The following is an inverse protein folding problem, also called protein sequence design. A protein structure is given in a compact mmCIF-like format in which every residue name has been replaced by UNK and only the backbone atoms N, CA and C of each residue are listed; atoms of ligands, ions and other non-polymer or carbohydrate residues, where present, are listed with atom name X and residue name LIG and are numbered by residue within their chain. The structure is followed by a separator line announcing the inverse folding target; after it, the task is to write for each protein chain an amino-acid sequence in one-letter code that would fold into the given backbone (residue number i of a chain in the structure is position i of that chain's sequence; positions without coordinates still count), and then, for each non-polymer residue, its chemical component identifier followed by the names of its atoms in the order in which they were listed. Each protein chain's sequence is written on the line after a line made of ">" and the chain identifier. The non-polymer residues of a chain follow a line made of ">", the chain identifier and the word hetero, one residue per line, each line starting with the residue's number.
data_IF_373288340938
#
_entry.id   IF_373288340938
#
_cell.length_a   1.000
_cell.length_b   1.000
_cell.length_c   1.000
_cell.angle_alpha   90.00
_cell.angle_beta   90.00
_cell.angle_gamma   90.00
#
_symmetry.space_group_name_H-M   'P 1'
#
loop_
_entity.id
_entity.type
_entity.pdbx_description
1 polymer ?
#
# COMPACT_ATOMS: atom_id res chain seq x y z
N UNK A 1 19.75 49.36 34.02
CA UNK A 1 20.52 47.69 33.88
C UNK A 1 19.33 46.87 34.07
N UNK A 2 18.50 46.02 33.08
CA UNK A 2 17.40 45.19 33.90
C UNK A 2 18.15 43.88 34.17
N UNK A 3 17.58 43.02 35.14
CA UNK A 3 18.42 42.37 35.22
C UNK A 3 18.79 40.99 34.25
N UNK A 4 19.91 40.21 34.11
CA UNK A 4 19.86 39.06 33.40
C UNK A 4 19.09 37.67 33.62
N UNK A 5 18.73 36.93 33.10
CA UNK A 5 17.63 36.14 33.56
C UNK A 5 18.36 34.97 34.06
N UNK A 6 18.29 34.16 34.98
CA UNK A 6 19.52 33.16 35.21
C UNK A 6 19.43 31.77 34.39
N UNK A 7 20.46 31.77 33.38
CA UNK A 7 20.46 30.74 32.58
C UNK A 7 21.05 29.43 33.39
N UNK A 8 20.00 28.81 34.08
CA UNK A 8 20.63 27.26 34.55
C UNK A 8 21.32 26.66 33.33
N UNK A 9 22.29 25.98 33.82
CA UNK A 9 22.76 25.10 32.93
C UNK A 9 21.66 24.32 32.18
N UNK A 10 21.54 23.13 30.97
CA UNK A 10 20.66 22.39 30.86
C UNK A 10 21.13 21.62 31.89
N UNK A 11 20.07 20.25 32.49
CA UNK A 11 20.24 19.00 33.08
C UNK A 11 21.18 18.03 31.81
N UNK A 12 22.52 17.64 32.70
CA UNK A 12 23.43 16.42 31.86
C UNK A 12 22.36 15.42 30.97
N UNK A 13 21.74 15.10 31.62
CA UNK A 13 20.68 14.06 31.34
C UNK A 13 19.79 14.42 29.82
N UNK A 14 19.46 15.45 30.09
CA UNK A 14 18.62 16.26 28.78
C UNK A 14 19.53 16.38 27.39
N UNK A 15 20.87 16.51 28.00
CA UNK A 15 21.17 16.91 26.77
C UNK A 15 22.16 15.30 26.33
N UNK A 16 22.07 14.10 27.18
CA UNK A 16 22.31 13.10 26.58
C UNK A 16 21.10 12.57 25.72
N UNK A 17 19.83 12.97 26.16
CA UNK A 17 18.85 12.44 25.60
C UNK A 17 18.48 13.11 23.76
N UNK A 18 18.83 14.39 23.92
CA UNK A 18 18.91 15.12 22.98
C UNK A 18 20.44 14.34 21.62
N UNK A 19 21.28 14.75 22.36
CA UNK A 19 22.25 13.41 21.27
C UNK A 19 21.89 12.15 21.21
N UNK A 20 21.52 11.16 21.70
CA UNK A 20 20.53 9.98 21.68
C UNK A 20 19.51 10.03 19.99
N UNK A 21 18.85 11.26 20.64
CA UNK A 21 17.83 11.17 19.79
C UNK A 21 18.07 11.50 18.33
N UNK A 22 19.49 12.35 18.24
CA UNK A 22 19.84 12.35 16.74
C UNK A 22 20.37 11.80 16.08
N UNK A 23 21.32 10.36 16.89
CA UNK A 23 22.07 9.82 17.05
C UNK A 23 20.81 8.55 16.12
N UNK A 24 19.95 8.62 16.76
CA UNK A 24 18.35 7.56 16.42
C UNK A 24 17.83 8.00 15.20
N UNK A 25 17.64 9.28 15.14
CA UNK A 25 17.58 9.40 13.54
C UNK A 25 18.67 9.16 12.44
N UNK A 26 19.69 9.43 12.78
CA UNK A 26 20.83 9.02 11.48
C UNK A 26 20.82 7.49 11.53
N UNK A 27 20.29 6.75 12.81
CA UNK A 27 20.59 4.91 12.72
C UNK A 27 18.97 4.72 11.77
N UNK A 28 18.07 5.27 11.90
CA UNK A 28 17.09 5.27 11.58
C UNK A 28 17.18 5.34 9.53
N UNK A 29 17.56 6.57 9.57
CA UNK A 29 17.93 6.89 7.69
C UNK A 29 18.90 5.73 7.16
N UNK A 30 19.75 5.29 7.73
CA UNK A 30 20.27 3.85 7.73
C UNK A 30 19.33 2.47 7.84
N UNK A 31 18.02 2.32 8.05
CA UNK A 31 17.45 1.42 8.21
C UNK A 31 16.80 1.55 7.36
N UNK A 32 15.68 2.68 6.95
CA UNK A 32 15.31 2.92 5.81
C UNK A 32 16.02 2.80 4.34
N UNK A 33 17.38 3.19 4.41
CA UNK A 33 18.17 2.94 3.44
C UNK A 33 18.63 1.43 3.20
N UNK A 34 18.33 0.45 3.77
CA UNK A 34 18.93 -0.79 3.65
C UNK A 34 17.71 -1.53 3.25
N UNK A 35 16.68 -0.73 3.31
CA UNK A 35 15.28 -1.38 3.26
C UNK A 35 14.70 -0.79 1.59
N UNK A 36 15.67 -0.11 0.84
CA UNK A 36 15.23 0.30 -0.44
C UNK A 36 15.82 -0.70 -1.50
N UNK A 37 14.70 -0.93 -2.68
CA UNK A 37 15.67 -1.77 -3.44
C UNK A 37 16.49 -2.02 -4.00
N UNK A 38 17.36 -2.85 -3.62
CA UNK A 38 18.46 -2.76 -4.29
C UNK A 38 18.78 -3.48 -5.59
N UNK A 39 19.55 -3.13 -6.43
CA UNK A 39 19.15 -3.47 -8.31
C UNK A 39 20.40 -5.15 -8.06
N UNK A 40 19.95 -6.20 -8.60
CA UNK A 40 20.31 -7.06 -8.18
C UNK A 40 21.82 -7.52 -8.57
N UNK A 41 22.80 -7.30 -7.77
CA UNK A 41 23.79 -7.56 -7.75
C UNK A 41 24.40 -8.94 -7.25
N UNK A 42 24.42 -9.84 -8.36
CA UNK A 42 25.11 -10.97 -8.41
C UNK A 42 26.27 -11.31 -7.59
N UNK A 43 26.01 -11.47 -5.96
CA UNK A 43 27.53 -11.68 -5.25
C UNK A 43 26.87 -12.93 -4.37
N UNK A 44 27.42 -14.15 -5.15
CA UNK A 44 27.84 -14.94 -4.38
C UNK A 44 28.78 -15.43 -3.06
N UNK A 45 28.37 -14.77 -1.83
CA UNK A 45 29.28 -15.03 -0.78
C UNK A 45 27.89 -15.80 0.08
N UNK A 46 29.07 -16.92 0.48
CA UNK A 46 28.24 -17.99 1.36
C UNK A 46 28.93 -17.30 2.28
N UNK A 47 27.81 -17.38 3.71
CA UNK A 47 28.23 -17.50 4.96
C UNK A 47 27.73 -18.46 5.84
N UNK A 48 28.66 -19.45 6.65
CA UNK A 48 28.47 -20.64 7.74
C UNK A 48 26.81 -20.47 8.41
N UNK A 49 26.61 -21.92 8.18
CA UNK A 49 25.52 -23.05 9.17
C UNK A 49 24.97 -21.69 10.33
N UNK A 50 23.85 -21.14 10.23
CA UNK A 50 22.83 -20.93 11.18
C UNK A 50 22.01 -21.21 11.10
N UNK A 51 20.95 -21.99 11.28
CA UNK A 51 20.01 -22.02 10.85
C UNK A 51 19.06 -21.09 10.70
N UNK A 52 18.67 -21.14 9.29
CA UNK A 52 18.00 -19.94 8.89
C UNK A 52 16.38 -20.01 9.68
N UNK A 53 16.02 -18.75 9.68
CA UNK A 53 14.28 -18.58 10.24
C UNK A 53 13.68 -19.13 9.30
N UNK A 54 12.50 -19.75 9.59
CA UNK A 54 11.41 -20.39 8.87
C UNK A 54 10.36 -19.17 8.73
N UNK A 55 9.72 -19.39 7.41
CA UNK A 55 8.36 -18.31 7.42
C UNK A 55 7.51 -18.05 8.39
N UNK A 56 6.95 -18.89 9.20
CA UNK A 56 6.52 -18.97 10.50
C UNK A 56 7.11 -17.95 11.43
N UNK A 57 8.80 -18.20 11.70
CA UNK A 57 9.35 -17.60 12.57
C UNK A 57 9.66 -16.12 11.79
N UNK A 58 9.95 -15.45 10.86
CA UNK A 58 9.71 -14.52 10.12
C UNK A 58 8.58 -13.49 11.05
N UNK A 59 7.39 -14.11 10.04
CA UNK A 59 5.88 -13.52 10.80
C UNK A 59 6.02 -13.58 11.83
N UNK A 60 6.76 -14.36 13.08
CA UNK A 60 6.07 -14.46 14.42
C UNK A 60 7.09 -13.19 15.67
N UNK A 61 8.58 -12.88 14.41
CA UNK A 61 9.40 -12.21 14.81
C UNK A 61 8.63 -11.08 14.59
N UNK A 62 8.07 -10.42 13.79
CA UNK A 62 7.89 -9.27 12.82
C UNK A 62 6.23 -9.01 14.32
N UNK A 63 5.74 -9.92 14.52
CA UNK A 63 4.72 -9.78 15.43
C UNK A 63 5.15 -9.77 16.76
N UNK A 64 5.97 -10.46 17.30
CA UNK A 64 6.23 -9.80 18.56
C UNK A 64 7.25 -8.38 18.64
N UNK A 65 8.05 -8.31 17.84
CA UNK A 65 8.64 -6.70 17.83
C UNK A 65 7.62 -5.85 17.67
N UNK A 66 6.86 -5.54 16.92
CA UNK A 66 5.48 -5.06 16.64
C UNK A 66 4.63 -4.79 17.49
N UNK A 67 4.32 -5.44 18.62
CA UNK A 67 4.05 -5.31 19.85
C UNK A 67 4.70 -4.88 20.65
N UNK A 68 5.75 -5.55 20.95
CA UNK A 68 6.69 -4.75 22.04
C UNK A 68 6.75 -3.15 21.27
N UNK A 69 6.48 -2.74 20.15
CA UNK A 69 6.67 -1.43 19.64
C UNK A 69 5.70 -0.52 19.83
N UNK A 70 4.19 -1.26 20.40
CA UNK A 70 3.22 -0.70 20.50
C UNK A 70 3.52 -0.18 22.05
N UNK A 71 4.34 -1.13 22.98
CA UNK A 71 3.95 -1.09 24.21
C UNK A 71 5.01 -0.18 24.82
N UNK A 72 6.10 -0.10 24.32
CA UNK A 72 7.16 1.01 24.32
C UNK A 72 6.56 2.53 23.99
N UNK A 73 5.64 2.43 22.59
CA UNK A 73 5.25 3.68 22.47
C UNK A 73 4.53 4.54 23.34
N UNK A 74 3.38 3.37 24.09
CA UNK A 74 2.61 3.78 24.86
C UNK A 74 3.38 4.22 26.28
N UNK A 75 3.83 3.66 26.01
CA UNK A 75 5.50 3.83 28.00
C UNK A 75 5.72 5.71 27.51
N UNK A 76 6.33 5.79 26.38
CA UNK A 76 7.21 6.52 25.98
C UNK A 76 6.33 7.94 25.81
N UNK A 77 4.56 8.00 25.52
CA UNK A 77 3.71 8.61 25.24
C UNK A 77 3.48 9.16 26.30
N UNK A 78 3.26 8.29 27.79
CA UNK A 78 3.35 8.52 29.19
C UNK A 78 4.17 9.21 29.76
N UNK A 79 5.11 9.10 29.49
CA UNK A 79 6.31 9.51 29.73
C UNK A 79 6.75 11.28 29.24
N UNK A 80 6.44 11.59 28.33
CA UNK A 80 6.35 12.87 27.51
C UNK A 80 5.12 13.90 27.89
N UNK A 81 4.31 12.80 28.48
CA UNK A 81 2.52 13.93 28.49
C UNK A 81 2.63 14.16 30.44
N UNK A 82 3.36 13.36 31.18
CA UNK A 82 3.34 13.32 32.39
C UNK A 82 4.56 14.57 33.04
N UNK A 83 4.35 15.86 33.57
CA UNK A 83 5.31 16.19 34.29
C UNK A 83 5.57 15.61 35.69
N UNK A 84 7.35 15.49 35.92
CA UNK A 84 8.21 16.50 35.29
C UNK A 84 8.59 15.57 34.46
N UNK A 85 9.20 16.41 33.48
CA UNK A 85 9.95 15.41 32.62
C UNK A 85 11.40 14.43 32.90
N UNK A 86 11.42 13.38 32.76
CA UNK A 86 12.30 12.64 32.71
C UNK A 86 13.00 12.06 31.82
N UNK A 87 14.23 12.57 31.57
CA UNK A 87 15.02 12.35 30.15
C UNK A 87 15.96 10.98 30.10
N UNK A 88 16.21 10.60 31.19
CA UNK A 88 16.95 9.31 31.43
C UNK A 88 15.99 7.86 31.24
N UNK A 89 14.76 7.94 31.88
CA UNK A 89 13.81 7.33 31.45
C UNK A 89 13.47 7.27 30.10
N UNK A 90 12.96 8.38 29.28
CA UNK A 90 13.31 8.31 28.10
C UNK A 90 14.27 7.81 27.32
N UNK A 91 15.37 8.22 27.92
CA UNK A 91 16.84 7.37 26.49
C UNK A 91 16.86 6.14 26.92
N UNK A 92 16.68 5.59 28.20
CA UNK A 92 16.70 3.79 27.97
C UNK A 92 15.49 3.30 27.19
N UNK A 93 14.28 4.04 26.89
CA UNK A 93 13.09 3.82 26.44
C UNK A 93 13.55 3.64 24.76
N UNK A 94 14.01 4.81 24.39
CA UNK A 94 14.73 5.39 22.99
C UNK A 94 15.69 3.86 22.73
N UNK A 95 16.76 3.60 24.00
CA UNK A 95 17.40 3.06 23.00
C UNK A 95 16.97 1.76 22.74
N UNK A 96 16.20 0.94 23.98
CA UNK A 96 15.58 -0.67 23.72
C UNK A 96 15.07 -0.37 22.20
N UNK A 97 14.19 0.41 22.16
CA UNK A 97 13.31 0.52 20.47
C UNK A 97 14.54 0.47 19.66
N UNK A 98 15.92 1.49 19.65
CA UNK A 98 16.38 1.39 18.55
C UNK A 98 17.34 0.75 18.22
N UNK A 99 17.62 0.33 19.16
CA UNK A 99 18.92 -1.06 19.54
C UNK A 99 18.34 -2.60 18.87
N UNK A 100 17.09 -2.38 19.82
CA UNK A 100 15.97 -4.21 20.16
C UNK A 100 15.27 -4.28 18.97
N UNK A 101 14.14 -3.25 19.04
CA UNK A 101 12.61 -3.62 18.25
C UNK A 101 13.06 -3.61 16.92
N UNK A 102 13.60 -2.32 16.65
CA UNK A 102 13.76 -1.60 15.44
C UNK A 102 14.45 -2.23 14.48
N UNK A 103 15.89 -2.53 15.49
CA UNK A 103 16.99 -3.51 14.21
C UNK A 103 16.27 -4.87 14.21
N UNK A 104 15.63 -5.48 14.94
CA UNK A 104 14.96 -7.08 14.65
C UNK A 104 14.06 -7.06 13.70
N UNK A 105 13.18 -5.72 13.55
CA UNK A 105 11.94 -5.72 12.83
C UNK A 105 13.00 -4.92 11.13
N UNK A 106 14.06 -4.71 10.68
CA UNK A 106 14.33 -4.58 10.21
C UNK A 106 15.14 -5.55 9.35
N UNK A 107 16.02 -6.31 10.32
CA UNK A 107 16.70 -7.76 9.96
C UNK A 107 15.75 -9.08 9.40
N UNK A 108 14.50 -8.93 10.78
CA UNK A 108 13.41 -9.99 9.95
C UNK A 108 12.61 -9.68 8.72
N UNK A 109 12.91 -8.07 7.83
CA UNK A 109 12.10 -7.94 6.90
C UNK A 109 13.06 -8.11 5.88
N UNK A 110 13.98 -8.09 5.99
CA UNK A 110 15.11 -8.15 5.04
C UNK A 110 15.77 -9.78 4.92
N UNK A 111 15.76 -10.64 5.95
CA UNK A 111 15.62 -11.72 5.94
C UNK A 111 15.34 -12.53 4.57
N UNK A 112 16.30 -13.29 3.95
CA UNK A 112 16.37 -13.82 2.83
C UNK A 112 15.42 -15.24 2.69
N UNK A 113 14.80 -15.08 2.44
CA UNK A 113 13.53 -15.76 2.59
C UNK A 113 12.63 -16.16 1.09
N UNK A 114 13.42 -15.48 0.26
CA UNK A 114 12.88 -15.75 -1.14
C UNK A 114 11.57 -16.58 -1.19
N UNK A 115 12.59 -18.14 -0.93
CA UNK A 115 12.17 -19.21 -1.44
C UNK A 115 10.95 -19.48 -0.59
N UNK A 116 10.22 -18.71 0.42
CA UNK A 116 9.16 -18.99 1.16
C UNK A 116 8.03 -18.43 1.13
N UNK A 117 8.26 -16.88 1.57
CA UNK A 117 7.05 -15.73 1.08
C UNK A 117 6.74 -15.40 -0.48
N UNK A 118 7.53 -15.47 -1.19
CA UNK A 118 7.29 -15.07 -2.45
C UNK A 118 7.56 -13.01 -2.70
N UNK A 119 8.13 -12.88 -3.64
CA UNK A 119 8.26 -11.27 -3.79
C UNK A 119 7.45 -10.32 -3.69
N UNK A 120 6.08 -10.34 -3.96
CA UNK A 120 5.17 -9.26 -3.48
C UNK A 120 4.94 -9.75 -1.98
N UNK A 121 5.25 -10.75 -1.71
CA UNK A 121 5.14 -10.43 0.23
C UNK A 121 6.16 -9.86 0.80
N UNK A 122 7.42 -10.29 0.58
CA UNK A 122 8.64 -8.98 1.29
C UNK A 122 8.24 -7.97 0.64
N UNK A 123 7.99 -7.88 -0.60
CA UNK A 123 7.87 -5.88 -0.87
C UNK A 123 6.19 -5.48 0.24
N UNK A 124 5.76 -6.38 0.68
CA UNK A 124 4.50 -5.68 1.29
C UNK A 124 5.25 -5.40 2.89
N UNK A 125 6.07 -6.80 3.52
CA UNK A 125 6.35 -6.45 4.60
C UNK A 125 7.32 -5.49 4.87
N UNK A 126 8.45 -5.35 3.83
CA UNK A 126 9.16 -4.12 3.82
C UNK A 126 8.65 -2.40 3.45
N UNK A 127 7.62 -2.74 2.79
CA UNK A 127 6.62 -1.15 2.97
C UNK A 127 5.70 -1.40 4.25
N UNK A 128 5.51 -1.64 5.23
CA UNK A 128 4.80 -1.83 6.09
C UNK A 128 6.24 -1.64 7.21
N UNK A 129 6.89 -2.33 7.39
CA UNK A 129 8.84 -1.50 8.20
C UNK A 129 8.72 -0.12 7.80
N UNK A 130 9.21 -0.35 6.60
CA UNK A 130 9.22 1.42 6.22
C UNK A 130 8.39 2.42 6.78
N UNK A 131 7.26 2.08 6.20
CA UNK A 131 5.84 3.09 7.25
C UNK A 131 6.34 2.96 8.90
N UNK A 132 6.73 2.10 9.08
CA UNK A 132 6.81 1.86 11.36
C UNK A 132 7.66 3.02 11.64
N UNK A 133 9.00 2.53 10.26
CA UNK A 133 10.26 3.47 10.48
C UNK A 133 9.63 5.07 10.41
N UNK A 134 9.04 5.39 9.24
CA UNK A 134 8.98 6.66 9.09
C UNK A 134 8.02 7.37 10.62
N UNK A 135 6.90 6.66 11.11
CA UNK A 135 6.16 7.08 12.06
C UNK A 135 6.96 6.89 13.31
N UNK A 136 7.84 6.13 13.56
CA UNK A 136 8.70 6.40 14.41
C UNK A 136 9.89 7.39 14.30
N UNK A 137 9.95 8.36 13.13
CA UNK A 137 11.04 9.42 12.89
C UNK A 137 10.35 10.50 13.52
N UNK A 138 8.73 10.72 13.21
CA UNK A 138 7.66 11.91 14.14
C UNK A 138 7.83 11.62 15.76
N UNK A 139 7.82 10.56 16.28
CA UNK A 139 8.27 10.38 17.77
C UNK A 139 9.75 10.82 18.22
N UNK A 140 10.51 10.66 17.19
CA UNK A 140 11.89 11.65 17.49
C UNK A 140 12.16 12.79 17.70
N UNK A 141 11.90 13.37 16.44
CA UNK A 141 11.08 14.92 16.15
C UNK A 141 10.65 15.59 17.12
N UNK A 142 9.44 14.68 17.60
CA UNK A 142 8.61 15.18 18.77
C UNK A 142 9.34 15.47 20.19
N UNK A 143 10.28 14.52 20.23
CA UNK A 143 11.17 13.94 21.20
C UNK A 143 11.93 15.13 21.69
N UNK A 144 12.77 15.62 20.03
CA UNK A 144 13.62 16.66 20.39
C UNK A 144 13.20 17.61 20.32
N UNK A 145 12.04 18.14 19.97
CA UNK A 145 11.50 19.34 20.15
C UNK A 145 11.52 19.93 21.40
N UNK A 146 10.30 18.99 21.86
CA UNK A 146 10.02 18.88 23.62
C UNK A 146 11.61 19.06 24.26
N UNK A 147 12.72 18.38 24.22
CA UNK A 147 14.01 18.16 24.97
C UNK A 147 14.49 19.67 24.70
N UNK A 148 14.59 20.10 23.36
CA UNK A 148 15.47 21.32 23.22
C UNK A 148 14.22 22.43 23.78
N UNK A 149 12.56 22.56 24.03
CA UNK A 149 11.98 23.66 24.14
C UNK A 149 12.24 23.63 25.91
N UNK A 150 12.70 22.46 26.41
CA UNK A 150 12.80 21.90 28.11
C UNK A 150 14.05 22.55 28.97
N UNK A 151 14.98 22.76 27.54
CA UNK A 151 16.32 23.28 27.94
C UNK A 151 16.56 24.23 29.63
N UNK A 152 15.84 24.60 30.08
CA UNK A 152 15.48 25.20 31.40
C UNK A 152 14.50 25.33 32.25
N UNK A 153 13.50 24.19 31.55
CA UNK A 153 12.46 23.86 33.09
C UNK A 153 11.85 22.64 32.75
N UNK A 154 12.62 21.57 33.28
CA UNK A 154 11.83 20.13 32.85
C UNK A 154 10.77 20.18 33.92
N UNK A 155 10.74 21.01 35.25
CA UNK A 155 8.92 20.69 35.58
C UNK A 155 7.79 21.53 35.05
N UNK A 156 8.53 22.50 34.01
CA UNK A 156 7.20 22.98 33.42
C UNK A 156 5.96 21.82 32.79
N UNK A 157 5.04 22.57 32.82
CA UNK A 157 3.41 21.91 32.38
C UNK A 157 3.84 21.59 30.80
N UNK A 158 2.96 20.37 30.66
CA UNK A 158 3.23 20.42 28.81
C UNK A 158 2.00 21.19 28.57
N UNK A 159 2.28 21.89 27.34
CA UNK A 159 1.33 22.50 26.54
C UNK A 159 0.54 21.74 26.19
N UNK A 160 -0.42 22.69 25.95
CA UNK A 160 -1.49 21.60 24.97
C UNK A 160 -1.15 21.50 23.19
N UNK A 161 -0.58 22.40 22.47
CA UNK A 161 0.44 22.04 21.38
C UNK A 161 1.66 20.72 21.71
N UNK A 162 2.38 20.74 22.33
CA UNK A 162 2.66 19.69 22.85
C UNK A 162 2.36 18.16 22.81
N UNK A 163 1.42 18.15 23.96
CA UNK A 163 0.29 16.93 24.29
C UNK A 163 -0.31 16.69 22.66
N UNK A 164 -0.61 17.33 21.78
CA UNK A 164 -1.37 16.75 20.66
C UNK A 164 -0.51 16.71 19.58
N UNK A 165 1.35 17.19 19.23
CA UNK A 165 2.15 16.46 18.64
C UNK A 165 2.19 14.99 19.07
N UNK A 166 2.24 15.01 20.60
CA UNK A 166 2.87 13.24 21.13
C UNK A 166 1.82 12.68 20.81
N UNK A 167 0.80 12.58 21.05
CA UNK A 167 -0.83 11.99 20.68
C UNK A 167 -0.80 11.85 18.95
N UNK A 168 -0.18 12.72 18.05
CA UNK A 168 -0.47 12.48 16.70
C UNK A 168 0.44 11.26 16.32
N UNK A 169 1.79 11.69 16.74
CA UNK A 169 2.91 10.51 16.94
C UNK A 169 2.51 9.71 17.28
N UNK A 170 2.42 9.54 18.26
CA UNK A 170 1.46 8.13 19.10
C UNK A 170 0.48 7.54 18.49
N UNK A 171 -0.43 8.00 17.98
CA UNK A 171 -1.38 7.23 16.97
C UNK A 171 -0.76 7.22 15.47
N UNK A 172 -0.23 7.46 15.17
CA UNK A 172 0.44 7.40 13.64
C UNK A 172 1.50 5.93 13.58
N UNK A 173 2.32 5.79 14.89
CA UNK A 173 3.11 4.83 14.88
C UNK A 173 2.01 3.46 15.46
N UNK A 174 1.16 3.51 16.17
CA UNK A 174 0.33 2.70 16.17
C UNK A 174 -0.55 1.72 15.06
N UNK A 175 -1.19 3.08 14.23
CA UNK A 175 -2.09 2.59 12.65
C UNK A 175 -1.00 1.64 12.44
N UNK A 176 0.41 2.39 11.70
CA UNK A 176 1.07 1.86 11.25
C UNK A 176 1.63 -0.21 11.78
N UNK A 177 1.31 -0.32 13.11
CA UNK A 177 1.82 -1.22 13.89
C UNK A 177 0.89 -1.95 13.70
N UNK A 178 -0.52 -1.59 14.06
CA UNK A 178 -1.98 -2.20 13.65
C UNK A 178 -1.65 -2.79 12.31
N UNK A 179 -1.81 -2.48 11.18
CA UNK A 179 -1.51 -2.81 9.82
C UNK A 179 -0.27 -3.62 10.24
N UNK A 180 0.91 -3.67 10.09
CA UNK A 180 1.86 -4.97 9.89
C UNK A 180 1.12 -6.32 11.19
N UNK A 181 0.60 -6.07 12.53
CA UNK A 181 -0.29 -7.04 13.25
C UNK A 181 -1.11 -7.29 12.54
N UNK A 182 -1.72 -6.58 11.50
CA UNK A 182 -3.30 -7.75 10.98
C UNK A 182 -2.49 -8.56 9.73
N UNK A 183 -1.62 -8.14 9.13
CA UNK A 183 -0.95 -8.94 8.00
C UNK A 183 -0.25 -9.93 8.50
N UNK A 184 0.44 -9.90 9.66
CA UNK A 184 1.29 -10.58 10.53
C UNK A 184 -0.22 -11.97 11.01
N UNK A 185 -1.38 -11.78 11.41
CA UNK A 185 -2.50 -12.22 12.18
C UNK A 185 -3.27 -13.07 11.07
N UNK A 186 -3.37 -12.20 10.28
CA UNK A 186 -4.51 -13.01 8.83
C UNK A 186 -4.19 -13.69 7.74
N UNK A 187 -2.92 -13.47 7.65
CA UNK A 187 -1.47 -14.53 7.03
C UNK A 187 -2.02 -13.62 5.58
N UNK A 188 -1.17 -14.62 4.84
CA UNK A 188 -0.61 -13.93 3.79
C UNK A 188 -1.73 -14.19 2.58
N UNK A 189 -2.40 -15.34 2.52
CA UNK A 189 -3.40 -15.49 1.80
C UNK A 189 -5.07 -14.06 1.77
N UNK A 190 -4.87 -14.30 3.26
CA UNK A 190 -6.23 -13.04 3.35
C UNK A 190 -5.95 -11.72 2.96
N UNK A 191 -4.24 -11.66 2.66
CA UNK A 191 -3.83 -10.40 2.58
C UNK A 191 -3.50 -9.94 0.87
N UNK A 192 -3.45 -10.96 0.32
CA UNK A 192 -3.51 -10.98 -1.53
C UNK A 192 -4.91 -10.80 -1.79
N UNK A 193 -5.56 -11.78 -1.02
CA UNK A 193 -7.07 -11.48 -1.35
C UNK A 193 -7.50 -9.95 -1.17
N UNK A 194 -7.40 -9.33 -0.45
CA UNK A 194 -7.79 -8.09 0.06
C UNK A 194 -7.10 -7.15 -0.51
N UNK A 195 -5.95 -7.38 -1.18
CA UNK A 195 -5.37 -6.27 -2.47
C UNK A 195 -6.02 -6.62 -3.60
N UNK A 196 -6.03 -7.81 -3.69
CA UNK A 196 -6.57 -8.06 -5.51
C UNK A 196 -8.37 -7.14 -5.14
N UNK A 197 -9.06 -7.56 -3.97
CA UNK A 197 -10.07 -6.64 -4.05
C UNK A 197 -10.05 -5.32 -3.83
N UNK A 198 -9.43 -4.64 -3.39
CA UNK A 198 -9.20 -3.44 -3.43
C UNK A 198 -8.74 -2.78 -4.59
N UNK A 199 -7.80 -3.56 -5.84
CA UNK A 199 -7.68 -3.21 -7.19
C UNK A 199 -8.06 -3.29 -8.03
N UNK A 200 -9.49 -3.79 -7.67
CA UNK A 200 -11.14 -4.30 -8.58
C UNK A 200 -11.95 -3.48 -7.80
N UNK A 201 -11.87 -2.37 -6.86
CA UNK A 201 -12.52 -1.57 -6.54
C UNK A 201 -12.01 -0.25 -7.19
N UNK A 202 -10.62 -0.13 -6.81
CA UNK A 202 -10.26 1.14 -7.59
C UNK A 202 -10.73 1.09 -9.25
N UNK A 203 -10.53 -0.22 -9.96
CA UNK A 203 -10.86 -0.11 -11.44
C UNK A 203 -11.84 0.06 -11.35
N UNK A 204 -13.17 -0.28 -10.83
CA UNK A 204 -14.59 -0.10 -10.93
C UNK A 204 -14.54 1.20 -10.83
N UNK A 205 -14.69 1.90 -9.91
CA UNK A 205 -14.21 3.41 -9.19
C UNK A 205 -13.63 4.09 -10.61
N UNK A 206 -13.00 4.08 -11.02
CA UNK A 206 -12.31 4.72 -12.61
C UNK A 206 -13.15 4.37 -13.41
N UNK A 207 -13.85 3.17 -13.41
CA UNK A 207 -14.52 3.06 -14.62
C UNK A 207 -16.01 3.41 -14.39
N UNK A 208 -16.57 4.01 -13.51
CA UNK A 208 -17.74 4.19 -13.15
C UNK A 208 -17.55 5.63 -13.46
N UNK A 209 -16.45 6.13 -12.87
CA UNK A 209 -16.09 7.81 -12.89
C UNK A 209 -16.02 7.99 -14.91
N UNK A 210 -15.49 7.27 -15.27
CA UNK A 210 -15.31 7.57 -16.69
C UNK A 210 -16.64 7.14 -17.68
N UNK A 211 -17.65 6.15 -17.24
CA UNK A 211 -18.71 6.12 -17.98
C UNK A 211 -19.59 7.61 -17.28
N UNK A 212 -19.72 7.79 -16.26
CA UNK A 212 -20.36 9.08 -15.87
C UNK A 212 -19.81 10.09 -16.60
N UNK A 213 -18.55 10.67 -17.08
CA UNK A 213 -17.71 11.69 -17.76
C UNK A 213 -18.16 11.55 -18.80
N UNK A 214 -18.79 10.37 -19.94
CA UNK A 214 -19.07 10.19 -21.14
C UNK A 214 -20.87 10.12 -21.61
N UNK A 215 -21.59 10.28 -20.37
CA UNK A 215 -23.14 10.53 -20.29
C UNK A 215 -23.35 11.99 -21.04
N UNK A 216 -24.02 11.99 -21.97
CA UNK A 216 -24.42 13.50 -22.37
C UNK A 216 -25.04 14.19 -21.11
N UNK A 217 -24.75 15.38 -20.41
CA UNK A 217 -26.02 16.23 -20.10
C UNK A 217 -26.90 15.99 -21.20
N UNK A 218 -27.91 15.52 -21.04
CA UNK A 218 -29.05 15.49 -21.33
C UNK A 218 -29.69 16.84 -20.75
N UNK A 219 -29.28 18.46 -22.02
CA UNK A 219 -30.19 19.58 -21.73
C UNK A 219 -31.97 18.85 -21.75
N UNK A 220 -32.75 18.52 -21.02
CA UNK A 220 -33.92 18.24 -21.04
C UNK A 220 -34.38 20.20 -20.64
N UNK A 221 -33.63 21.01 -21.49
CA UNK A 221 -34.27 21.94 -21.95
C UNK A 221 -35.58 22.01 -22.78
N UNK A 222 -36.81 21.02 -22.22
CA UNK A 222 -38.00 20.99 -22.48
C UNK A 222 -39.02 22.49 -21.68
N UNK A 223 -37.94 23.33 -21.97
CA UNK A 223 -38.62 25.25 -21.57
C UNK A 223 -39.13 25.12 -22.59
N UNK A 224 -40.72 25.16 -23.08
CA UNK A 224 -42.08 25.01 -23.20
C UNK A 224 -42.08 26.82 -23.80
N UNK A 225 -41.47 27.70 -24.29
CA UNK A 225 -40.99 28.88 -24.63
C UNK A 225 -42.82 29.18 -24.97
N UNK A 226 -42.77 29.97 -23.84
CA UNK A 226 -44.26 30.90 -24.16
C UNK A 226 -43.55 31.91 -24.21
N UNK A 227 -43.18 33.01 -25.22
CA UNK A 227 -42.69 34.50 -25.53
C UNK A 227 -42.99 35.29 -24.16
N UNK A 228 -42.60 35.93 -23.58
CA UNK A 228 -42.24 37.42 -23.49
C UNK A 228 -40.92 38.13 -22.95
N UNK A 229 -40.20 38.99 -23.24
CA UNK A 229 -39.94 39.88 -23.51
C UNK A 229 -38.61 39.81 -22.14
N UNK A 230 -37.49 39.75 -23.00
CA UNK A 230 -36.19 41.08 -22.61
C UNK A 230 -35.40 40.30 -20.85
N UNK A 231 -33.79 40.49 -21.02
CA UNK A 231 -33.35 40.76 -19.94
C UNK A 231 -31.42 39.89 -20.45
N UNK A 232 -30.44 40.43 -21.44
CA UNK A 232 -29.39 40.36 -21.55
C UNK A 232 -28.86 39.78 -19.92
N UNK A 233 -28.47 38.30 -19.75
CA UNK A 233 -27.93 37.96 -18.74
C UNK A 233 -27.26 36.75 -19.24
N UNK A 234 -26.03 36.57 -19.88
CA UNK A 234 -25.59 35.54 -20.55
C UNK A 234 -25.11 34.83 -19.20
N UNK A 235 -25.47 33.22 -19.20
CA UNK A 235 -24.51 32.76 -18.24
C UNK A 235 -23.32 32.11 -18.24
N UNK A 236 -22.41 33.14 -17.53
CA UNK A 236 -21.17 33.14 -17.63
C UNK A 236 -20.45 31.81 -16.68
N UNK A 237 -21.55 30.98 -16.00
CA UNK A 237 -21.58 29.86 -15.00
C UNK A 237 -20.80 28.72 -16.08
N UNK A 238 -21.41 28.43 -17.26
CA UNK A 238 -21.04 27.08 -17.84
C UNK A 238 -20.00 27.44 -18.83
N UNK A 239 -18.93 28.53 -18.81
CA UNK A 239 -17.49 28.67 -19.54
C UNK A 239 -16.15 27.31 -18.95
N UNK A 240 -16.31 27.28 -17.74
CA UNK A 240 -15.47 26.30 -16.95
C UNK A 240 -15.87 24.53 -16.53
N UNK A 241 -17.17 24.63 -16.89
CA UNK A 241 -18.03 23.50 -17.00
C UNK A 241 -18.19 22.44 -17.88
N UNK A 242 -17.96 23.13 -19.05
CA UNK A 242 -18.41 22.18 -19.94
C UNK A 242 -16.87 21.62 -20.98
N UNK A 243 -15.97 22.02 -21.25
CA UNK A 243 -14.85 22.24 -21.86
C UNK A 243 -14.06 21.47 -22.23
N UNK A 244 -14.72 19.82 -21.28
CA UNK A 244 -13.54 18.77 -21.59
C UNK A 244 -14.74 17.40 -21.35
N UNK A 245 -16.22 17.69 -21.48
CA UNK A 245 -16.78 16.55 -21.96
C UNK A 245 -16.80 16.39 -23.03
N UNK A 246 -17.34 14.98 -23.27
CA UNK A 246 -17.55 14.21 -24.89
C UNK A 246 -18.22 14.83 -25.71
N UNK A 247 -17.85 15.44 -26.37
CA UNK A 247 -19.26 16.69 -27.27
C UNK A 247 -20.11 15.44 -28.25
N UNK A 248 -21.21 16.10 -28.77
CA UNK A 248 -22.07 15.38 -29.62
C UNK A 248 -21.55 15.19 -30.77
N UNK A 249 -20.22 15.59 -30.86
CA UNK A 249 -19.90 14.78 -32.40
C UNK A 249 -19.15 13.87 -32.54
N UNK A 250 -18.38 13.74 -31.30
CA UNK A 250 -17.31 12.17 -31.51
C UNK A 250 -18.21 10.98 -31.31
N UNK A 251 -18.63 10.41 -32.51
CA UNK A 251 -19.78 9.07 -31.92
C UNK A 251 -18.88 7.94 -31.96
N UNK A 252 -17.49 7.71 -32.40
CA UNK A 252 -16.24 6.81 -32.49
C UNK A 252 -15.52 6.77 -31.20
N UNK A 253 -15.68 8.06 -30.04
CA UNK A 253 -14.43 7.91 -29.00
C UNK A 253 -15.98 7.20 -27.62
N UNK A 254 -17.03 7.98 -28.11
CA UNK A 254 -18.39 7.42 -27.29
C UNK A 254 -18.38 6.19 -27.46
N UNK A 255 -18.94 5.72 -28.94
CA UNK A 255 -18.89 3.66 -29.22
C UNK A 255 -17.51 3.35 -28.56
N UNK A 256 -16.36 3.91 -28.55
CA UNK A 256 -15.02 3.27 -28.14
C UNK A 256 -15.21 3.45 -26.40
N UNK A 257 -15.65 4.49 -25.81
CA UNK A 257 -15.50 4.43 -24.20
C UNK A 257 -16.74 3.42 -23.91
N UNK A 258 -18.28 3.64 -24.88
CA UNK A 258 -19.15 2.78 -24.06
C UNK A 258 -18.36 0.80 -23.96
N UNK A 259 -18.04 0.90 -25.16
CA UNK A 259 -16.78 -0.70 -25.30
C UNK A 259 -15.79 -0.85 -24.60
N UNK A 260 -14.97 0.10 -23.65
CA UNK A 260 -14.00 0.40 -22.71
C UNK A 260 -14.87 0.04 -21.82
N UNK A 261 -15.62 0.79 -21.27
CA UNK A 261 -16.54 0.56 -19.75
C UNK A 261 -16.87 -1.17 -19.89
N UNK A 262 -17.60 -1.76 -20.56
CA UNK A 262 -18.04 -2.98 -20.94
C UNK A 262 -17.06 -3.83 -20.80
N UNK A 263 -15.93 -4.03 -21.44
CA UNK A 263 -14.95 -4.75 -21.27
C UNK A 263 -14.40 -4.82 -19.92
N UNK A 264 -14.16 -3.24 -18.90
CA UNK A 264 -13.06 -3.36 -18.08
C UNK A 264 -13.97 -3.73 -16.43
N UNK A 265 -15.64 -3.83 -16.86
CA UNK A 265 -16.47 -4.21 -15.96
C UNK A 265 -16.16 -5.98 -15.95
N UNK A 266 -16.29 -6.51 -17.30
CA UNK A 266 -15.61 -7.89 -17.23
C UNK A 266 -14.01 -8.49 -16.95
N UNK A 267 -13.32 -7.36 -16.88
CA UNK A 267 -12.31 -7.09 -15.89
C UNK A 267 -12.54 -7.39 -14.51
N UNK A 268 -13.17 -6.39 -14.00
CA UNK A 268 -13.62 -6.70 -12.72
C UNK A 268 -14.15 -7.79 -12.59
N UNK A 269 -14.79 -8.72 -13.21
CA UNK A 269 -15.60 -9.87 -12.71
C UNK A 269 -14.14 -10.97 -12.56
N UNK A 270 -12.85 -10.95 -13.32
CA UNK A 270 -11.84 -11.67 -13.24
C UNK A 270 -11.60 -11.71 -12.12
N UNK A 271 -11.70 -10.31 -11.47
CA UNK A 271 -11.04 -10.43 -10.30
C UNK A 271 -11.80 -11.05 -9.27
N UNK A 272 -13.08 -10.98 -9.20
CA UNK A 272 -13.56 -11.90 -8.20
C UNK A 272 -13.68 -13.04 -8.67
N UNK A 273 -13.23 -13.89 -9.40
CA UNK A 273 -13.47 -14.95 -9.74
C UNK A 273 -11.42 -15.66 -9.72
N UNK A 274 -11.05 -14.95 -10.29
CA UNK A 274 -9.74 -15.70 -9.74
C UNK A 274 -9.28 -15.23 -7.80
N UNK A 275 -9.99 -14.28 -7.11
CA UNK A 275 -9.85 -13.82 -5.84
C UNK A 275 -10.47 -15.55 -5.27
N UNK A 276 -11.61 -15.85 -5.75
CA UNK A 276 -12.54 -16.60 -5.06
C UNK A 276 -11.70 -18.29 -5.02
N UNK A 277 -11.25 -18.55 -6.84
CA UNK A 277 -10.79 -19.75 -7.08
C UNK A 277 -9.30 -20.18 -7.12
N UNK A 278 -8.86 -18.86 -6.94
CA UNK A 278 -7.36 -19.10 -7.22
C UNK A 278 -6.63 -18.59 -5.68
N UNK A 279 -7.04 -17.10 -5.47
CA UNK A 279 -6.02 -16.72 -4.36
C UNK A 279 -6.22 -17.09 -3.11
N UNK A 280 -7.57 -17.77 -2.39
CA UNK A 280 -8.38 -17.98 -1.60
C UNK A 280 -7.58 -19.82 -1.24
N UNK A 281 -7.65 -20.71 -2.83
CA UNK A 281 -7.04 -21.77 -2.95
C UNK A 281 -5.64 -22.01 -2.72
N UNK A 282 -4.64 -20.84 -2.43
CA UNK A 282 -3.50 -20.95 -2.67
C UNK A 282 -2.79 -22.44 -1.70
N UNK A 283 -2.00 -23.13 -2.05
CA UNK A 283 -1.50 -23.63 -1.09
C UNK A 283 -0.49 -23.14 -0.64
N UNK A 284 -0.54 -22.43 0.69
CA UNK A 284 0.97 -21.68 0.78
C UNK A 284 1.67 -22.76 2.22
N UNK A 285 3.18 -22.94 2.19
CA UNK A 285 3.71 -23.52 2.79
C UNK A 285 3.28 -23.28 4.21
N UNK A 286 2.71 -24.38 5.55
CA UNK A 286 2.23 -23.88 6.21
C UNK A 286 0.57 -24.75 6.81
N UNK A 287 -0.94 -24.28 5.53
CA UNK A 287 -1.38 -24.47 5.30
C UNK A 287 -1.59 -26.34 5.80
N UNK A 288 -2.60 -26.87 6.66
CA UNK A 288 -2.79 -28.33 7.31
C UNK A 288 -3.28 -29.51 6.27
N UNK A 289 -3.62 -28.51 4.59
CA UNK A 289 -3.87 -29.44 3.40
C UNK A 289 -3.16 -29.91 2.53
N UNK A 290 -1.93 -30.08 3.00
CA UNK A 290 -0.95 -30.88 2.32
C UNK A 290 -0.58 -32.38 2.50
N UNK A 291 -1.39 -33.07 1.82
CA UNK A 291 -1.09 -34.54 1.26
C UNK A 291 0.25 -34.45 0.94
N UNK A 292 1.51 -35.71 1.60
CA UNK A 292 2.71 -35.88 1.58
C UNK A 292 2.85 -36.09 0.06
N UNK A 293 4.41 -35.46 -0.22
CA UNK A 293 5.20 -35.91 -1.73
C UNK A 293 4.86 -37.15 -2.48
N UNK A 294 3.80 -36.72 -3.69
CA UNK A 294 3.74 -37.92 -4.36
C UNK A 294 4.70 -36.97 -5.54
N UNK A 295 6.19 -37.97 -5.65
CA UNK A 295 6.76 -38.10 -6.84
C UNK A 295 6.60 -38.01 -7.73
N UNK A 296 6.59 -36.87 -8.80
CA UNK A 296 6.49 -36.86 -10.12
C UNK A 296 7.50 -35.78 -10.94
N UNK A 297 8.17 -35.98 -10.82
CA UNK A 297 9.92 -35.23 -11.92
C UNK A 297 9.20 -34.81 -13.20
N UNK A 298 7.88 -33.50 -13.13
CA UNK A 298 8.51 -32.57 -14.33
C UNK A 298 8.10 -31.27 -13.08
N UNK A 299 9.50 -30.49 -13.61
CA UNK A 299 9.20 -29.47 -13.51
C UNK A 299 8.72 -28.49 -14.27
N UNK A 300 7.71 -27.65 -14.23
CA UNK A 300 7.16 -26.74 -14.63
C UNK A 300 7.92 -25.50 -14.49
N UNK A 301 7.68 -24.79 -15.69
CA UNK A 301 8.58 -23.52 -15.84
C UNK A 301 8.71 -22.69 -14.80
N UNK A 302 7.79 -22.73 -14.11
CA UNK A 302 7.45 -21.88 -12.56
C UNK A 302 7.00 -22.68 -11.93
N UNK A 303 7.39 -22.40 -10.18
CA UNK A 303 6.46 -22.80 -9.15
C UNK A 303 5.36 -22.07 -9.22
N UNK A 304 4.18 -22.79 -7.88
CA UNK A 304 3.09 -21.55 -7.90
C UNK A 304 3.42 -20.39 -7.37
N UNK A 305 4.68 -19.95 -6.30
CA UNK A 305 4.80 -18.94 -5.95
C UNK A 305 5.21 -17.94 -6.30
N UNK A 306 5.91 -18.45 -7.66
CA UNK A 306 6.25 -17.52 -8.77
C UNK A 306 5.16 -16.86 -9.80
N UNK A 307 3.98 -18.24 -10.20
CA UNK A 307 2.76 -18.00 -10.82
C UNK A 307 2.46 -16.85 -10.11
N UNK A 308 2.40 -17.13 -8.53
CA UNK A 308 1.34 -15.71 -7.79
C UNK A 308 1.88 -14.56 -8.09
N UNK A 309 3.13 -14.69 -7.47
CA UNK A 309 4.05 -13.26 -7.66
C UNK A 309 3.60 -12.37 -9.09
N UNK A 310 4.10 -13.07 -10.31
CA UNK A 310 3.59 -12.50 -11.81
C UNK A 310 2.02 -12.61 -12.06
N UNK A 311 0.95 -13.12 -11.28
CA UNK A 311 -0.31 -12.49 -11.17
C UNK A 311 -0.29 -11.42 -10.58
N UNK A 312 0.14 -11.52 -9.26
CA UNK A 312 -0.06 -10.45 -8.38
C UNK A 312 0.35 -9.01 -8.80
N UNK A 313 1.38 -8.83 -9.89
CA UNK A 313 2.16 -7.93 -10.31
C UNK A 313 0.82 -7.35 -11.69
N UNK A 314 0.45 -8.19 -12.46
CA UNK A 314 -0.30 -8.16 -13.40
C UNK A 314 -2.01 -7.08 -13.00
N UNK A 315 -2.16 -8.08 -11.59
CA UNK A 315 -3.58 -7.41 -11.27
C UNK A 315 -2.95 -5.97 -10.42
N UNK A 316 -2.11 -5.84 -9.88
CA UNK A 316 -1.74 -4.83 -9.54
C UNK A 316 -1.82 -3.45 -10.37
N UNK A 317 -1.09 -3.95 -11.82
CA UNK A 317 -0.99 -2.99 -12.82
C UNK A 317 -2.40 -2.59 -13.67
N UNK A 318 -3.09 -3.35 -14.02
CA UNK A 318 -4.18 -2.77 -14.60
C UNK A 318 -5.17 -1.88 -14.13
N UNK A 319 -5.51 -1.39 -12.96
CA UNK A 319 -5.77 0.14 -12.30
C UNK A 319 -4.67 1.43 -12.79
N UNK A 320 -3.73 1.37 -13.14
CA UNK A 320 -2.72 2.09 -13.71
C UNK A 320 -3.04 2.12 -14.76
N UNK A 321 -3.33 1.02 -15.84
CA UNK A 321 -3.40 1.17 -16.96
C UNK A 321 -4.86 2.13 -17.54
N UNK A 322 -6.17 1.63 -16.40
CA UNK A 322 -7.16 2.47 -16.42
C UNK A 322 -7.10 3.89 -16.14
N UNK A 323 -6.20 4.26 -15.11
CA UNK A 323 -6.05 5.58 -15.18
C UNK A 323 -5.14 6.22 -16.70
N UNK A 324 -4.65 5.48 -16.96
CA UNK A 324 -3.58 6.12 -18.29
C UNK A 324 -4.93 6.13 -19.19
N UNK A 325 -6.14 5.06 -19.50
CA UNK A 325 -6.94 5.41 -20.29
C UNK A 325 -8.15 6.22 -20.05
N UNK A 326 -8.27 6.64 -18.48
CA UNK A 326 -9.16 7.85 -18.17
C UNK A 326 -8.57 8.79 -18.98
N UNK A 327 -7.06 9.30 -18.81
CA UNK A 327 -6.44 10.28 -19.29
C UNK A 327 -6.46 10.18 -20.83
N UNK A 328 -6.56 9.56 -21.25
CA UNK A 328 -6.30 9.11 -22.94
C UNK A 328 -7.64 9.57 -23.27
N UNK A 329 -8.94 9.40 -22.76
CA UNK A 329 -9.98 9.80 -23.20
C UNK A 329 -10.24 11.35 -22.56
N UNK A 330 -9.44 11.75 -21.57
CA UNK A 330 -9.97 13.00 -21.26
C UNK A 330 -9.25 13.68 -22.61
N UNK A 331 -8.01 13.40 -23.10
CA UNK A 331 -6.92 14.15 -23.78
C UNK A 331 -8.03 14.50 -25.28
N UNK A 332 -9.17 13.40 -25.59
CA UNK A 332 -9.63 12.79 -26.54
C UNK A 332 -9.12 11.92 -27.84
N UNK A 333 -7.93 11.06 -27.09
CA UNK A 333 -6.97 10.88 -28.22
C UNK A 333 -7.83 9.36 -27.97
N UNK A 334 -8.43 9.46 -29.33
CA UNK A 334 -9.41 8.11 -29.44
C UNK A 334 -8.08 6.76 -29.71
N UNK A 335 -6.81 6.61 -30.77
CA UNK A 335 -5.90 6.07 -31.45
C UNK A 335 -5.39 5.83 -29.70
N UNK A 336 -4.94 6.38 -28.89
CA UNK A 336 -4.19 6.44 -27.52
C UNK A 336 -4.85 5.79 -26.70
N UNK A 337 -6.12 5.60 -26.24
CA UNK A 337 -7.12 5.13 -25.65
C UNK A 337 -7.56 3.68 -26.12
N UNK A 338 -7.47 3.40 -27.53
CA UNK A 338 -7.80 2.02 -28.10
C UNK A 338 -6.43 1.22 -27.81
N UNK A 339 -5.36 2.03 -28.04
CA UNK A 339 -3.94 1.20 -27.64
C UNK A 339 -4.17 0.57 -25.61
N UNK A 340 -4.40 1.70 -25.01
CA UNK A 340 -4.76 1.04 -23.72
C UNK A 340 -5.36 0.27 -23.52
N UNK A 341 -6.58 0.47 -23.95
CA UNK A 341 -8.16 -0.28 -23.99
C UNK A 341 -7.25 -2.24 -24.13
N UNK A 342 -6.97 -1.98 -25.46
CA UNK A 342 -6.18 -3.44 -26.04
C UNK A 342 -5.34 -4.07 -24.97
N UNK A 343 -3.93 -3.49 -24.14
CA UNK A 343 -3.27 -3.52 -23.41
C UNK A 343 -3.85 -4.32 -22.21
N UNK A 344 -4.82 -3.27 -21.80
CA UNK A 344 -5.87 -3.67 -20.41
C UNK A 344 -6.00 -5.11 -20.70
N UNK A 345 -7.00 -5.18 -21.74
CA UNK A 345 -7.69 -6.86 -22.13
C UNK A 345 -6.48 -7.90 -21.91
N UNK A 346 -5.14 -7.28 -22.80
CA UNK A 346 -4.29 -8.82 -23.52
C UNK A 346 -4.13 -8.97 -21.80
N UNK A 347 -3.19 -8.04 -21.00
CA UNK A 347 -2.82 -7.90 -19.56
C UNK A 347 -3.55 -8.88 -18.72
N UNK A 348 -5.31 -8.91 -18.73
CA UNK A 348 -6.38 -9.56 -17.78
C UNK A 348 -6.16 -10.63 -18.51
N UNK A 349 -5.66 -10.90 -19.65
CA UNK A 349 -6.00 -12.51 -20.27
C UNK A 349 -4.76 -12.89 -19.91
N UNK A 350 -3.52 -12.22 -19.71
CA UNK A 350 -2.60 -12.77 -19.65
C UNK A 350 -2.31 -13.81 -17.86
N UNK A 351 -3.15 -12.67 -17.57
CA UNK A 351 -3.33 -13.09 -15.93
C UNK A 351 -3.84 -13.98 -15.82
N UNK A 352 -5.44 -14.15 -16.13
CA UNK A 352 -6.49 -15.47 -16.07
C UNK A 352 -5.86 -16.78 -17.25
N UNK A 353 -5.02 -16.52 -18.09
CA UNK A 353 -4.33 -17.64 -18.64
C UNK A 353 -2.86 -18.20 -17.24
N UNK A 354 -2.37 -17.63 -16.39
CA UNK A 354 -1.38 -17.79 -15.76
C UNK A 354 -2.06 -18.94 -14.59
N UNK A 355 -3.17 -18.74 -14.28
CA UNK A 355 -3.45 -19.46 -13.49
C UNK A 355 -5.06 -20.06 -14.48
N UNK A 356 -5.21 -20.53 -15.17
CA UNK A 356 -6.63 -20.88 -15.80
C UNK A 356 -6.75 -22.64 -15.38
N UNK A 357 -5.19 -23.07 -14.58
CA UNK A 357 -5.52 -24.67 -14.32
C UNK A 357 -5.70 -24.37 -12.66
N UNK A 358 -6.21 -25.22 -11.93
CA UNK A 358 -5.68 -25.26 -10.40
C UNK A 358 -3.77 -25.42 -10.17
N UNK A 359 -3.45 -25.18 -8.75
CA UNK A 359 -2.75 -25.19 -8.14
C UNK A 359 -2.06 -26.10 -8.19
N UNK A 360 -2.62 -27.39 -8.67
CA UNK A 360 -2.63 -28.96 -8.71
C UNK A 360 -1.99 -29.35 -9.97
N UNK A 361 -2.52 -28.18 -11.28
CA UNK A 361 -2.37 -28.38 -12.29
C UNK A 361 -3.29 -29.10 -13.18
N UNK A 362 -4.72 -29.39 -12.33
CA UNK A 362 -5.54 -30.26 -12.79
C UNK A 362 -6.22 -29.29 -13.63
N UNK A 363 -7.55 -29.54 -14.40
CA UNK A 363 -8.30 -28.87 -14.65
C UNK A 363 -9.80 -28.92 -13.84
N UNK A 364 -10.33 -27.92 -13.63
CA UNK A 364 -11.35 -27.52 -12.50
C UNK A 364 -12.17 -26.42 -13.48
N UNK A 365 -13.38 -26.48 -12.74
CA UNK A 365 -15.19 -24.98 -12.88
C UNK A 365 -14.25 -24.09 -13.30
N UNK A 366 -13.21 -23.42 -12.75
CA UNK A 366 -12.52 -22.47 -12.80
C UNK A 366 -11.66 -22.33 -14.55
N UNK A 367 -11.62 -23.37 -15.00
CA UNK A 367 -10.99 -23.68 -16.20
C UNK A 367 -11.61 -23.78 -17.25
N UNK A 368 -13.07 -24.07 -17.14
CA UNK A 368 -14.23 -24.02 -17.97
C UNK A 368 -14.61 -22.30 -18.15
N UNK A 369 -14.75 -21.94 -16.79
CA UNK A 369 -15.38 -20.53 -16.97
C UNK A 369 -14.57 -19.48 -17.41
N UNK A 370 -12.75 -19.62 -17.49
CA UNK A 370 -12.15 -18.76 -17.78
C UNK A 370 -11.68 -18.43 -19.36
N UNK A 371 -12.61 -19.86 -19.80
CA UNK A 371 -12.51 -20.08 -21.59
C UNK A 371 -13.33 -19.51 -22.02
N UNK A 372 -14.69 -19.18 -21.50
CA UNK A 372 -15.89 -18.45 -21.85
C UNK A 372 -15.90 -17.11 -21.43
N UNK A 373 -14.91 -17.01 -20.32
CA UNK A 373 -14.52 -15.30 -19.76
C UNK A 373 -13.39 -14.68 -21.28
N UNK A 374 -12.73 -15.29 -21.75
CA UNK A 374 -11.98 -14.68 -22.71
C UNK A 374 -12.95 -14.56 -23.52
N UNK A 375 -13.56 -15.67 -24.50
CA UNK A 375 -14.66 -15.48 -25.46
C UNK A 375 -15.15 -14.11 -25.14
N UNK A 376 -15.98 -14.24 -24.12
CA UNK A 376 -16.84 -12.97 -23.34
C UNK A 376 -16.51 -11.57 -23.31
N UNK A 377 -14.79 -11.65 -23.51
CA UNK A 377 -14.01 -10.23 -23.51
C UNK A 377 -13.63 -10.23 -25.09
N UNK A 378 -13.39 -11.01 -26.23
CA UNK A 378 -13.38 -10.88 -27.47
C UNK A 378 -14.82 -10.76 -27.87
N UNK A 379 -15.94 -10.94 -27.83
CA UNK A 379 -17.18 -10.80 -28.32
C UNK A 379 -17.40 -9.50 -28.45
N UNK A 380 -16.66 -8.58 -27.62
CA UNK A 380 -17.14 -6.77 -27.66
C UNK A 380 -16.32 -6.82 -28.71
N UNK A 381 -15.74 -7.13 -29.46
CA UNK A 381 -14.80 -6.96 -30.97
C UNK A 381 -13.14 -6.14 -30.82
N UNK A 382 -12.53 -5.66 -31.70
CA UNK A 382 -11.92 -4.82 -31.48
C UNK A 382 -12.68 -3.05 -32.21
#
# INVERSE_FOLDING_TARGET
>A
MPPKPPTTPPSRDLTTLIELTRSSQTLLTHFQSSLSPTPPTTTTTTPSSSSLPTPASTLTTLKTTTTLLKSHTTTLSLLLLTPPLTPSAISKKLGDVTSGVLSGMVAAATTESERELGEFMRSELISHVRRILRAWEDVLSTILKIAEGRRGDVKGAVTEGEKQDVLNATGMVWESCDALLSLCTSGFISHIVQKAEAWRATLLDAVQELGEWGEDEDDDDDATGSDDGGGEFGDEDDIFGAANKLGKGDEKLKELLERGTRKLKKVGLLYQAVGKRRLKTFPFPGSPTQPADTGRTITPTRTPLQTLDALLTILKDIPELVDDLASAFYDLDESEARQILEKCCAEAKKAVGLVRKGWDGNDDAFTTWSGKWVEALDADGP
#
